data_IF_839609590804
#
_entry.id   IF_839609590804
#
_cell.length_a   1.000
_cell.length_b   1.000
_cell.length_c   1.000
_cell.angle_alpha   90.00
_cell.angle_beta   90.00
_cell.angle_gamma   90.00
#
_symmetry.space_group_name_H-M   'P 1'
#
loop_
_entity.id
_entity.type
_entity.pdbx_description
1 polymer ?
#
# COMPACT_ATOMS: atom_id res chain seq x y z
N UNK A 1 13.89 7.51 8.90
CA UNK A 1 13.72 6.61 9.36
C UNK A 1 14.30 4.94 8.01
N UNK A 2 13.15 5.19 7.36
CA UNK A 2 13.67 4.18 6.33
C UNK A 2 14.60 4.32 5.29
N UNK A 3 14.43 5.45 4.98
CA UNK A 3 16.06 5.84 3.91
C UNK A 3 17.57 6.15 4.61
N UNK A 4 17.57 6.43 6.27
CA UNK A 4 18.18 6.42 7.35
C UNK A 4 19.14 5.11 7.51
N UNK A 5 18.03 3.95 7.34
CA UNK A 5 18.24 2.27 7.41
C UNK A 5 18.93 2.20 5.85
N UNK A 6 18.75 2.78 4.95
CA UNK A 6 19.54 2.31 3.45
C UNK A 6 18.61 1.22 2.63
N UNK A 7 17.03 1.07 3.50
CA UNK A 7 16.04 0.28 2.52
C UNK A 7 15.54 0.65 1.57
N UNK A 8 15.36 2.18 1.26
CA UNK A 8 14.76 2.96 0.22
C UNK A 8 15.77 4.05 -0.24
N UNK A 9 15.59 4.33 -2.09
CA UNK A 9 16.50 4.92 -2.27
C UNK A 9 15.82 6.73 -2.06
N UNK A 10 15.67 7.33 -2.79
CA UNK A 10 15.10 9.09 -3.17
C UNK A 10 13.73 8.73 -2.93
N UNK A 11 12.96 9.61 -2.62
CA UNK A 11 11.50 9.31 -2.60
C UNK A 11 10.66 10.35 -3.61
N UNK A 12 10.82 9.83 -4.90
CA UNK A 12 9.89 10.84 -5.85
C UNK A 12 9.14 11.30 -5.71
N UNK A 13 7.97 11.25 -4.92
CA UNK A 13 6.62 11.72 -4.22
C UNK A 13 6.27 11.35 -2.72
N UNK A 14 5.62 12.34 -2.00
CA UNK A 14 4.94 12.11 -0.91
C UNK A 14 3.88 12.75 -0.32
N UNK A 15 3.00 11.96 -0.21
CA UNK A 15 1.58 12.86 0.48
C UNK A 15 1.13 12.18 1.30
N UNK A 16 1.57 12.72 2.52
CA UNK A 16 0.72 11.68 3.47
C UNK A 16 -0.40 12.40 4.41
N UNK A 17 -1.59 11.72 4.57
CA UNK A 17 -2.57 12.16 5.60
C UNK A 17 -2.92 11.88 6.85
N UNK A 18 -3.36 12.43 7.77
CA UNK A 18 -3.57 12.08 8.79
C UNK A 18 -5.30 11.37 9.54
N UNK A 19 -4.97 10.41 9.57
CA UNK A 19 -6.58 9.62 9.79
C UNK A 19 -6.82 9.48 11.00
N UNK A 20 -7.59 10.32 11.76
CA UNK A 20 -8.17 10.18 13.14
C UNK A 20 -8.57 8.69 13.63
N UNK A 21 -9.12 8.39 13.10
CA UNK A 21 -9.78 6.95 12.90
C UNK A 21 -9.68 5.76 12.17
N UNK A 22 -8.86 4.90 12.35
CA UNK A 22 -7.92 3.95 11.17
C UNK A 22 -8.45 2.31 11.40
N UNK A 23 -9.57 2.56 10.45
CA UNK A 23 -10.59 1.16 10.39
C UNK A 23 -10.71 0.80 9.15
N UNK A 24 -10.29 -0.22 8.08
CA UNK A 24 -10.04 -0.89 7.44
C UNK A 24 -12.04 -1.36 7.00
N UNK A 25 -12.96 -1.38 7.45
CA UNK A 25 -14.57 -1.46 7.00
C UNK A 25 -15.31 -1.57 5.75
N UNK A 26 -16.11 -2.39 4.99
CA UNK A 26 -16.52 -2.74 4.26
C UNK A 26 -17.94 -3.26 4.46
N UNK A 27 -18.86 -2.42 3.67
CA UNK A 27 -20.36 -3.10 3.50
C UNK A 27 -20.71 -4.48 3.29
N UNK A 28 -21.33 -5.02 3.51
CA UNK A 28 -21.67 -6.95 3.32
C UNK A 28 -21.80 -7.07 2.31
N UNK A 29 -21.01 -7.90 1.75
CA UNK A 29 -21.06 -8.33 0.02
C UNK A 29 -20.53 -7.00 -0.98
N UNK A 30 -20.27 -5.73 -0.37
CA UNK A 30 -19.99 -4.61 -1.50
C UNK A 30 -18.28 -5.27 -1.92
N UNK A 31 -18.47 -5.02 -3.00
CA UNK A 31 -17.42 -5.36 -4.22
C UNK A 31 -16.80 -4.15 -4.90
N UNK A 32 -16.98 -3.31 -3.74
CA UNK A 32 -15.99 -1.57 -4.61
C UNK A 32 -14.62 -1.92 -4.34
N UNK A 33 -13.83 -2.47 -3.13
CA UNK A 33 -12.62 -2.27 -2.90
C UNK A 33 -12.17 -3.53 -4.30
N UNK A 34 -12.60 -4.17 -4.74
CA UNK A 34 -11.84 -5.30 -5.84
C UNK A 34 -11.83 -4.26 -6.96
N UNK A 35 -12.97 -3.85 -7.26
CA UNK A 35 -12.97 -2.63 -8.56
C UNK A 35 -12.15 -1.77 -8.68
N UNK A 36 -11.85 -0.83 -7.01
CA UNK A 36 -11.12 0.26 -7.44
C UNK A 36 -9.52 -0.35 -7.23
N UNK A 37 -9.09 -1.32 -6.93
CA UNK A 37 -7.45 -2.17 -6.73
C UNK A 37 -7.20 -2.66 -7.97
N UNK A 38 -8.64 -3.55 -8.63
CA UNK A 38 -8.26 -3.66 -10.31
C UNK A 38 -8.17 -2.47 -11.35
N UNK A 39 -8.71 -1.58 -11.08
CA UNK A 39 -8.96 -0.36 -11.63
C UNK A 39 -7.31 0.50 -11.67
N UNK A 40 -7.01 0.46 -10.57
CA UNK A 40 -5.44 1.15 -9.76
C UNK A 40 -4.26 0.51 -10.71
N UNK A 41 -4.57 -1.07 -10.63
CA UNK A 41 -3.54 -2.12 -10.77
C UNK A 41 -3.45 -1.92 -12.56
N UNK A 42 -4.46 -1.97 -13.52
CA UNK A 42 -4.71 -1.62 -14.93
C UNK A 42 -4.12 -0.33 -15.15
N UNK A 43 -3.16 0.64 -14.03
CA UNK A 43 -2.86 2.15 -15.20
C UNK A 43 -1.33 1.83 -14.18
N UNK A 44 -0.86 0.58 -13.62
CA UNK A 44 0.34 0.02 -13.05
C UNK A 44 0.35 0.96 -11.78
N UNK A 45 -0.56 1.30 -11.04
CA UNK A 45 -0.77 1.29 -9.43
C UNK A 45 -1.24 0.35 -8.70
N UNK A 46 -0.03 0.36 -8.05
CA UNK A 46 0.15 -1.12 -7.40
C UNK A 46 -0.52 -0.46 -5.31
N UNK A 47 -1.78 -0.85 -5.40
CA UNK A 47 -1.68 0.13 -3.70
C UNK A 47 -1.01 -1.36 -2.50
N UNK A 48 -0.54 -1.11 -1.95
CA UNK A 48 0.04 -1.88 -0.71
C UNK A 48 -0.06 -1.37 1.13
N UNK A 49 -0.24 -1.93 1.54
CA UNK A 49 -0.68 -1.78 3.27
C UNK A 49 -1.58 -1.74 3.39
N UNK A 50 -2.12 -1.76 4.82
CA UNK A 50 -3.43 -1.37 5.36
C UNK A 50 -4.35 -0.52 4.30
N UNK A 51 -4.13 0.70 4.63
CA UNK A 51 -5.17 1.49 3.98
C UNK A 51 -5.48 1.62 2.51
N UNK A 52 -3.90 0.95 1.64
CA UNK A 52 -3.98 1.20 0.19
C UNK A 52 -4.63 -0.48 -0.25
N UNK A 53 -4.44 -1.27 0.45
CA UNK A 53 -5.08 -2.70 0.44
C UNK A 53 -6.77 -2.53 1.29
N UNK A 54 -7.55 -1.88 1.64
CA UNK A 54 -8.23 -1.66 2.55
C UNK A 54 -8.54 -3.26 3.36
N UNK A 55 -7.07 -3.69 3.94
CA UNK A 55 -7.54 -4.85 5.07
C UNK A 55 -6.61 -4.63 6.17
N UNK A 56 -7.46 -5.37 6.97
CA UNK A 56 -6.91 -5.20 8.19
C UNK A 56 -5.59 -6.18 8.55
N UNK A 57 -4.36 -5.22 8.51
CA UNK A 57 -3.23 -5.79 8.80
C UNK A 57 -2.02 -4.91 10.15
N UNK A 58 -1.08 -5.80 10.72
CA UNK A 58 -0.11 -5.24 11.52
C UNK A 58 0.80 -4.19 10.15
N UNK A 59 1.50 -3.24 11.37
CA UNK A 59 2.71 -2.15 10.91
C UNK A 59 3.46 -3.59 10.27
N UNK A 60 4.41 -4.44 10.60
CA UNK A 60 5.17 -5.20 10.14
C UNK A 60 4.70 -6.08 8.56
N UNK A 61 3.69 -6.65 8.64
CA UNK A 61 3.32 -7.12 7.10
C UNK A 61 3.04 -6.03 6.19
N UNK A 62 2.92 -4.59 6.36
CA UNK A 62 2.25 -3.56 5.82
C UNK A 62 4.11 -3.21 5.61
N UNK A 63 5.17 -3.01 6.22
CA UNK A 63 6.36 -2.81 5.86
C UNK A 63 6.57 -4.34 4.57
N UNK A 64 6.90 -5.33 5.59
CA UNK A 64 7.03 -5.95 4.46
C UNK A 64 6.72 -6.27 2.76
N UNK A 65 5.14 -5.93 2.80
CA UNK A 65 4.56 -5.61 1.64
C UNK A 65 5.34 -4.83 0.50
N UNK A 66 5.33 -3.58 1.06
CA UNK A 66 6.17 -2.61 0.63
C UNK A 66 7.23 -2.69 -0.24
N UNK A 67 8.34 -3.43 0.91
CA UNK A 67 9.43 -3.79 0.43
C UNK A 67 9.31 -5.10 -0.80
N UNK A 68 8.68 -5.85 -0.75
CA UNK A 68 8.12 -7.02 -1.23
C UNK A 68 7.88 -6.03 -2.98
N UNK A 69 6.84 -5.79 -3.14
CA UNK A 69 6.34 -5.01 -4.27
C UNK A 69 7.44 -3.84 -5.03
N UNK A 70 7.96 -3.16 -4.34
CA UNK A 70 8.76 -2.09 -4.67
C UNK A 70 10.51 -3.01 -4.94
N UNK A 71 10.45 -4.13 -4.48
CA UNK A 71 11.82 -4.88 -5.06
C UNK A 71 11.72 -5.78 -6.15
N UNK A 72 10.42 -6.66 -6.18
CA UNK A 72 10.25 -7.40 -7.52
C UNK A 72 10.34 -6.33 -8.27
N UNK A 73 10.01 -5.16 -8.64
CA UNK A 73 10.35 -4.34 -9.50
C UNK A 73 11.73 -4.01 -10.03
N UNK A 74 12.50 -4.49 -9.51
CA UNK A 74 14.14 -4.91 -10.25
C UNK A 74 14.66 -5.68 -10.71
N UNK A 75 13.65 -6.79 -11.27
CA UNK A 75 14.26 -8.07 -11.75
C UNK A 75 13.02 -7.76 -13.27
N UNK A 76 13.97 -6.83 -14.35
CA UNK A 76 13.72 -7.25 -15.71
C UNK A 76 14.22 -6.01 -16.24
#
# INVERSE_FOLDING_TARGET
ELQEWGWIGDVEVVDPTWIEVAYTWSWSRSRWREKALKALEGHGIYQIGRFGRWIFQGIAESIKEGLVAGGAGRGY
#
